data_IF_189283678294
#
_entry.id   IF_189283678294
#
_cell.length_a   1.000
_cell.length_b   1.000
_cell.length_c   1.000
_cell.angle_alpha   90.00
_cell.angle_beta   90.00
_cell.angle_gamma   90.00
#
_symmetry.space_group_name_H-M   'P 1'
#
loop_
_entity.id
_entity.type
_entity.pdbx_description
1 polymer ?
#
# COMPACT_ATOMS: atom_id res chain seq x y z
N UNK A 1 -27.93 13.27 -27.38
CA UNK A 1 -27.96 11.88 -26.23
C UNK A 1 -27.33 10.82 -26.75
N UNK A 2 -27.71 10.56 -27.72
CA UNK A 2 -27.24 9.08 -28.57
C UNK A 2 -25.90 8.99 -28.53
N UNK A 3 -25.10 9.95 -28.94
CA UNK A 3 -23.48 10.47 -28.97
C UNK A 3 -23.02 9.97 -27.46
N UNK A 4 -23.27 10.43 -26.09
CA UNK A 4 -22.67 10.07 -25.35
C UNK A 4 -22.73 8.89 -24.48
N UNK A 5 -23.67 8.19 -25.31
CA UNK A 5 -23.90 6.52 -24.53
C UNK A 5 -22.90 5.57 -25.05
N UNK A 6 -22.58 5.86 -26.65
CA UNK A 6 -22.10 4.97 -27.22
C UNK A 6 -20.43 5.33 -27.04
N UNK A 7 -20.13 6.55 -26.72
CA UNK A 7 -18.53 6.93 -25.90
C UNK A 7 -18.36 6.44 -24.47
N UNK A 8 -19.49 6.46 -23.59
CA UNK A 8 -19.53 5.85 -21.94
C UNK A 8 -19.71 4.32 -22.08
N UNK A 9 -20.48 3.26 -23.19
CA UNK A 9 -20.19 2.04 -23.05
C UNK A 9 -18.66 1.83 -23.43
N UNK A 10 -18.01 2.75 -24.93
CA UNK A 10 -16.61 1.89 -25.39
C UNK A 10 -15.67 1.90 -24.10
N UNK A 11 -16.28 3.50 -23.17
CA UNK A 11 -14.94 3.50 -22.55
C UNK A 11 -14.98 2.48 -21.10
N UNK A 12 -16.55 1.95 -20.90
CA UNK A 12 -16.64 1.03 -19.80
C UNK A 12 -16.24 -0.36 -20.20
N UNK A 13 -16.32 -0.80 -21.69
CA UNK A 13 -15.90 -2.14 -22.30
C UNK A 13 -14.50 -2.57 -22.16
N UNK A 14 -13.90 -0.86 -22.10
CA UNK A 14 -12.01 -1.06 -22.57
C UNK A 14 -11.86 -0.96 -20.77
N UNK A 15 -12.25 -0.31 -19.73
CA UNK A 15 -11.80 -0.97 -18.45
C UNK A 15 -12.21 -2.24 -17.89
N UNK A 16 -13.19 -2.91 -18.48
CA UNK A 16 -13.88 -4.00 -18.30
C UNK A 16 -12.62 -5.32 -18.91
N UNK A 17 -12.16 -4.89 -20.23
CA UNK A 17 -11.08 -5.40 -20.75
C UNK A 17 -10.15 -5.49 -19.93
N UNK A 18 -9.33 -4.23 -19.75
CA UNK A 18 -8.34 -4.13 -18.85
C UNK A 18 -8.23 -4.80 -17.57
N UNK A 19 -9.34 -4.90 -16.76
CA UNK A 19 -9.65 -5.77 -15.72
C UNK A 19 -9.64 -7.53 -16.02
N UNK A 20 -10.27 -7.77 -17.03
CA UNK A 20 -10.04 -9.20 -17.26
C UNK A 20 -8.74 -9.94 -17.77
N UNK A 21 -7.87 -8.46 -18.60
CA UNK A 21 -6.87 -9.18 -18.89
C UNK A 21 -5.94 -8.94 -17.54
N UNK A 22 -6.32 -7.98 -16.60
CA UNK A 22 -5.34 -8.24 -15.06
C UNK A 22 -5.32 -9.05 -14.24
N UNK A 23 -7.13 -9.84 -14.41
CA UNK A 23 -7.58 -11.50 -13.37
C UNK A 23 -6.94 -12.42 -14.67
N UNK A 24 -6.80 -12.33 -15.51
CA UNK A 24 -5.86 -13.49 -16.55
C UNK A 24 -4.75 -13.36 -16.58
N UNK A 25 -3.79 -12.70 -15.93
CA UNK A 25 -2.27 -12.50 -15.39
C UNK A 25 -2.37 -13.26 -14.46
N UNK A 26 -3.19 -12.42 -13.33
CA UNK A 26 -3.00 -13.50 -11.98
C UNK A 26 -3.72 -14.30 -11.70
N UNK A 27 -4.17 -14.66 -12.90
CA UNK A 27 -4.89 -16.12 -12.63
C UNK A 27 -3.35 -17.32 -13.28
N UNK A 28 -3.10 -17.10 -14.12
CA UNK A 28 -1.80 -17.64 -14.93
C UNK A 28 -0.69 -17.49 -13.71
N UNK A 29 -0.57 -16.43 -12.92
CA UNK A 29 0.58 -16.67 -11.95
C UNK A 29 0.07 -17.73 -10.77
N UNK A 30 -0.90 -17.84 -10.54
CA UNK A 30 -1.45 -18.32 -9.26
C UNK A 30 -1.37 -19.64 -10.03
N UNK A 31 -1.84 -20.24 -11.32
CA UNK A 31 -2.24 -21.54 -11.74
C UNK A 31 -0.33 -21.91 -11.61
N UNK A 32 0.77 -20.95 -11.86
CA UNK A 32 2.14 -21.48 -12.01
C UNK A 32 2.45 -22.07 -10.98
N UNK A 33 2.27 -20.39 -10.04
CA UNK A 33 2.87 -20.99 -8.54
C UNK A 33 2.13 -21.85 -7.97
N UNK A 34 0.63 -22.67 -8.11
CA UNK A 34 -0.09 -23.81 -7.95
C UNK A 34 1.02 -24.95 -8.15
N UNK A 35 1.43 -25.20 -9.74
CA UNK A 35 2.04 -26.25 -9.92
C UNK A 35 3.25 -26.27 -9.10
N UNK A 36 3.97 -25.51 -9.37
CA UNK A 36 5.39 -25.33 -8.48
C UNK A 36 5.06 -26.02 -7.45
N UNK A 37 4.29 -25.74 -6.51
CA UNK A 37 3.75 -25.58 -5.24
C UNK A 37 3.44 -27.34 -5.05
N UNK A 38 2.45 -27.64 -5.96
CA UNK A 38 2.07 -29.08 -5.88
C UNK A 38 3.36 -29.87 -5.95
N UNK A 39 4.15 -29.99 -7.18
CA UNK A 39 5.43 -30.64 -7.17
C UNK A 39 5.94 -30.75 -5.97
N UNK A 40 6.58 -29.56 -5.72
CA UNK A 40 7.40 -29.20 -4.11
C UNK A 40 6.73 -30.04 -3.61
N UNK A 41 5.12 -30.13 -3.00
CA UNK A 41 4.73 -30.95 -1.63
C UNK A 41 4.94 -32.24 -1.83
N UNK A 42 4.90 -33.32 -3.63
CA UNK A 42 4.97 -34.20 -4.37
C UNK A 42 6.58 -35.03 -3.04
N UNK A 43 7.42 -33.73 -3.94
CA UNK A 43 8.89 -34.10 -3.95
C UNK A 43 9.31 -34.63 -1.67
N UNK A 44 8.24 -33.74 -1.37
CA UNK A 44 8.39 -33.68 0.30
C UNK A 44 8.55 -35.20 0.65
N UNK A 45 7.97 -36.36 0.04
CA UNK A 45 7.49 -37.59 0.19
C UNK A 45 7.92 -38.94 -0.04
N UNK A 46 8.56 -38.31 -1.64
CA UNK A 46 9.60 -39.20 -2.51
C UNK A 46 11.34 -39.07 -2.38
N UNK A 47 11.31 -37.77 -1.69
CA UNK A 47 12.76 -37.81 -1.13
C UNK A 47 13.30 -38.22 -0.41
N UNK A 48 12.68 -38.87 0.78
CA UNK A 48 13.00 -39.68 2.03
C UNK A 48 12.65 -40.84 1.61
N UNK A 49 11.79 -41.41 1.02
CA UNK A 49 11.88 -42.96 0.62
C UNK A 49 12.60 -43.20 -0.52
N UNK A 50 13.08 -42.38 -1.59
CA UNK A 50 14.60 -42.69 -2.53
C UNK A 50 15.87 -42.88 -1.45
N UNK A 51 16.30 -42.47 -0.80
CA UNK A 51 17.25 -42.10 0.44
C UNK A 51 17.16 -43.08 0.93
N UNK A 52 16.59 -43.86 1.26
CA UNK A 52 15.74 -44.48 2.28
C UNK A 52 16.09 -45.82 2.05
N UNK A 53 15.04 -46.57 0.79
CA UNK A 53 14.69 -47.59 0.17
C UNK A 53 15.96 -48.60 0.06
N UNK A 54 17.53 -48.01 -0.55
CA UNK A 54 18.42 -48.68 -0.36
C UNK A 54 18.97 -49.46 0.51
N UNK A 55 18.72 -48.87 1.99
CA UNK A 55 19.08 -49.30 3.15
C UNK A 55 17.79 -50.29 3.66
N UNK A 56 17.07 -50.28 3.02
CA UNK A 56 15.72 -50.96 3.07
C UNK A 56 15.87 -52.89 2.57
N UNK A 57 16.13 -52.19 1.08
CA UNK A 57 16.46 -53.57 0.27
C UNK A 57 17.63 -54.30 0.78
N UNK A 58 18.59 -53.15 1.21
CA UNK A 58 19.73 -54.20 2.14
C UNK A 58 19.23 -54.94 3.36
N UNK A 59 18.11 -54.68 3.89
CA UNK A 59 18.15 -55.32 4.95
C UNK A 59 18.42 -55.15 6.12
N UNK A 60 18.94 -53.57 6.22
CA UNK A 60 19.31 -52.79 7.23
C UNK A 60 18.48 -52.01 8.17
N UNK A 61 17.43 -51.92 7.87
CA UNK A 61 16.01 -51.33 8.58
C UNK A 61 14.59 -51.39 8.12
N UNK A 62 14.12 -51.67 9.09
CA UNK A 62 12.42 -52.08 8.69
C UNK A 62 11.70 -50.74 8.14
N UNK A 63 10.82 -51.36 7.27
CA UNK A 63 9.89 -50.55 6.72
C UNK A 63 9.57 -49.48 7.39
N UNK A 64 9.03 -49.79 8.23
CA UNK A 64 8.19 -48.54 9.61
C UNK A 64 9.19 -47.34 9.27
N UNK A 65 10.85 -47.67 8.91
CA UNK A 65 11.44 -46.36 9.27
C UNK A 65 11.71 -45.51 7.96
N UNK A 66 11.51 -46.03 6.74
CA UNK A 66 10.20 -45.11 5.56
C UNK A 66 9.50 -44.11 6.28
N UNK A 67 8.63 -44.80 6.81
CA UNK A 67 7.34 -44.09 6.90
C UNK A 67 7.53 -42.55 7.94
N UNK A 68 8.31 -43.23 9.18
CA UNK A 68 8.99 -42.19 10.17
C UNK A 68 9.62 -40.95 9.68
N UNK A 69 10.76 -41.42 8.78
CA UNK A 69 11.45 -40.76 8.06
C UNK A 69 10.54 -39.61 6.52
N UNK A 70 9.81 -39.92 6.15
CA UNK A 70 8.92 -39.14 6.06
C UNK A 70 8.21 -38.35 6.25
N UNK A 71 7.85 -38.64 7.90
CA UNK A 71 6.74 -37.74 8.59
C UNK A 71 7.87 -36.58 9.31
N UNK A 72 9.20 -37.10 9.77
CA UNK A 72 10.32 -35.89 10.06
C UNK A 72 10.97 -35.17 9.05
N UNK A 73 10.76 -35.50 7.87
CA UNK A 73 11.23 -34.53 6.48
C UNK A 73 9.99 -33.37 6.69
N UNK A 74 8.51 -34.31 6.66
CA UNK A 74 7.41 -33.15 6.42
C UNK A 74 7.86 -32.28 7.34
N UNK A 75 7.65 -32.40 8.87
CA UNK A 75 7.74 -31.64 9.77
C UNK A 75 9.08 -30.85 9.67
N UNK A 76 10.22 -31.18 9.31
CA UNK A 76 11.83 -30.32 9.25
C UNK A 76 10.92 -29.19 7.33
N UNK A 77 10.36 -29.39 6.19
CA UNK A 77 9.88 -28.50 5.44
C UNK A 77 9.23 -27.46 6.13
N UNK A 78 8.02 -28.56 6.77
CA UNK A 78 6.72 -27.14 7.13
C UNK A 78 7.53 -26.27 8.43
N UNK A 79 8.79 -26.23 9.27
CA UNK A 79 9.05 -25.33 10.13
C UNK A 79 10.16 -24.70 8.58
N UNK A 80 10.84 -24.87 8.11
CA UNK A 80 11.39 -23.67 7.34
C UNK A 80 10.41 -23.22 6.50
N UNK A 81 8.95 -23.50 5.96
CA UNK A 81 8.29 -22.87 4.98
C UNK A 81 7.43 -22.27 5.95
N UNK A 82 7.35 -21.96 7.29
CA UNK A 82 6.59 -20.92 7.72
C UNK A 82 6.99 -19.66 8.15
N UNK A 83 8.80 -19.72 7.69
CA UNK A 83 9.39 -18.24 7.66
C UNK A 83 8.96 -17.54 6.57
N UNK A 84 8.38 -18.57 5.59
CA UNK A 84 8.32 -17.93 4.00
C UNK A 84 6.77 -17.54 3.91
N UNK A 85 5.38 -18.57 4.70
CA UNK A 85 4.36 -18.32 4.29
C UNK A 85 3.63 -17.34 5.60
N UNK A 86 4.78 -16.84 6.13
CA UNK A 86 4.46 -15.59 7.05
C UNK A 86 4.93 -14.35 6.67
N UNK A 87 5.87 -14.55 5.62
CA UNK A 87 6.30 -13.00 5.16
C UNK A 87 5.65 -12.14 4.24
N UNK A 88 4.66 -12.55 3.97
CA UNK A 88 3.34 -12.15 3.38
C UNK A 88 2.30 -11.19 4.55
N UNK A 89 2.49 -11.49 5.87
CA UNK A 89 2.12 -11.09 7.56
C UNK A 89 2.74 -9.88 7.77
N UNK A 90 4.17 -10.65 8.11
CA UNK A 90 4.68 -9.78 8.01
C UNK A 90 5.17 -8.22 7.80
N UNK A 91 5.11 -8.63 6.12
CA UNK A 91 5.61 -7.65 5.08
C UNK A 91 4.17 -6.17 5.51
N UNK A 92 3.00 -6.72 5.35
CA UNK A 92 2.03 -6.12 5.20
C UNK A 92 1.91 -4.84 6.61
N UNK A 93 2.46 -5.94 8.07
CA UNK A 93 2.60 -5.61 9.28
C UNK A 93 3.37 -3.96 8.84
N UNK A 94 4.75 -4.18 8.75
CA UNK A 94 5.89 -3.40 8.64
C UNK A 94 5.57 -2.32 7.76
N UNK A 95 4.38 -2.46 6.45
CA UNK A 95 4.05 -1.31 5.57
C UNK A 95 2.59 -0.62 6.37
N UNK A 96 1.89 -1.31 7.48
CA UNK A 96 1.14 -0.35 8.40
C UNK A 96 1.82 0.19 9.02
N UNK A 97 2.85 -0.16 9.62
CA UNK A 97 3.74 0.58 10.83
C UNK A 97 4.54 1.96 10.06
N UNK A 98 4.81 1.78 9.07
CA UNK A 98 5.44 2.37 7.96
C UNK A 98 4.63 3.51 8.33
N UNK A 99 3.57 4.03 7.54
CA UNK A 99 2.49 4.80 7.32
C UNK A 99 2.27 5.21 8.66
N UNK A 100 1.81 4.85 9.59
CA UNK A 100 1.45 5.28 10.73
C UNK A 100 2.60 6.01 11.51
N UNK A 101 3.98 5.66 11.38
CA UNK A 101 5.20 6.72 11.84
C UNK A 101 4.67 8.01 10.36
N UNK A 102 5.22 7.56 8.93
CA UNK A 102 5.07 8.88 8.34
C UNK A 102 3.71 9.59 8.85
N UNK A 103 2.43 9.33 9.16
CA UNK A 103 1.12 10.01 9.34
C UNK A 103 1.72 10.68 10.66
N UNK A 104 2.13 9.92 11.68
CA UNK A 104 2.66 11.13 12.65
C UNK A 104 3.81 12.20 12.66
N UNK A 105 4.47 11.78 12.02
CA UNK A 105 5.98 12.78 11.51
C UNK A 105 5.20 13.88 10.64
N UNK A 106 4.18 14.24 9.91
CA UNK A 106 3.21 14.90 9.45
C UNK A 106 2.14 15.64 10.28
N UNK A 107 1.97 15.11 11.08
CA UNK A 107 0.80 15.55 12.11
C UNK A 107 2.33 16.68 13.12
N UNK A 108 3.44 16.22 13.53
CA UNK A 108 4.12 17.06 13.81
C UNK A 108 4.57 18.33 13.33
N UNK A 109 4.92 17.96 12.20
CA UNK A 109 5.43 19.09 11.18
C UNK A 109 3.92 20.37 10.98
N UNK A 110 3.03 19.89 10.82
CA UNK A 110 1.73 20.71 10.77
C UNK A 110 1.55 21.34 12.33
N UNK A 111 1.74 20.91 13.35
CA UNK A 111 1.84 21.65 14.38
C UNK A 111 3.23 22.47 14.83
N UNK A 112 3.94 22.64 13.56
CA UNK A 112 5.42 23.43 14.19
C UNK A 112 5.24 24.52 13.45
N UNK A 113 4.55 24.79 12.25
CA UNK A 113 4.61 26.30 11.90
C UNK A 113 3.83 27.03 12.59
N UNK A 114 4.43 27.47 13.76
CA UNK A 114 4.24 28.34 14.94
C UNK A 114 5.41 29.55 14.54
N UNK A 115 5.73 29.42 13.11
CA UNK A 115 6.93 31.12 12.76
C UNK A 115 6.24 31.56 11.40
N UNK A 116 5.06 31.38 10.99
CA UNK A 116 4.24 32.56 10.16
C UNK A 116 3.59 33.50 11.21
N UNK A 117 4.44 34.26 11.60
CA UNK A 117 3.91 35.31 12.54
C UNK A 117 3.37 36.15 11.80
N UNK A 118 1.88 36.02 11.57
CA UNK A 118 0.87 36.81 11.60
C UNK A 118 0.81 37.50 13.03
N UNK A 119 1.07 38.82 13.45
CA UNK A 119 0.86 39.63 14.46
C UNK A 119 -0.63 39.88 14.47
N UNK A 120 -1.47 39.06 15.22
CA UNK A 120 -3.33 39.96 15.22
C UNK A 120 -3.04 40.08 16.86
N UNK A 121 -3.38 41.77 15.79
CA UNK A 121 -4.00 42.99 16.73
C UNK A 121 -5.15 42.97 17.02
N UNK A 122 -6.07 42.62 18.02
CA UNK A 122 -7.47 43.07 18.42
C UNK A 122 -7.43 44.56 18.37
N UNK A 123 -8.94 45.03 16.76
CA UNK A 123 -8.98 46.84 16.94
C UNK A 123 -10.51 46.36 16.86
N UNK A 124 -11.53 47.09 17.67
CA UNK A 124 -12.83 46.99 18.36
C UNK A 124 -13.38 47.29 16.69
N UNK A 125 -13.43 47.90 15.38
CA UNK A 125 -13.92 48.53 14.82
C UNK A 125 -13.35 48.64 12.94
N UNK A 126 -12.57 48.14 12.81
CA UNK A 126 -11.96 47.54 11.38
C UNK A 126 -11.22 46.05 11.62
N UNK A 127 -11.05 45.43 10.37
CA UNK A 127 -10.10 44.89 10.25
C UNK A 127 -9.22 45.21 8.83
N UNK A 128 -7.88 44.72 9.31
CA UNK A 128 -6.86 45.20 7.98
C UNK A 128 -5.96 43.63 8.31
N UNK A 129 -5.75 44.02 7.14
CA UNK A 129 -4.07 43.18 6.32
C UNK A 129 -3.13 44.18 6.38
N UNK A 130 -1.76 43.87 6.71
CA UNK A 130 -0.71 45.06 6.45
C UNK A 130 0.71 43.46 5.69
N UNK A 131 1.20 43.62 4.82
CA UNK A 131 1.89 43.04 4.24
C UNK A 131 1.66 41.38 3.98
N UNK A 132 0.56 41.54 4.06
CA UNK A 132 0.32 39.62 4.14
C UNK A 132 0.73 39.05 2.74
N UNK A 133 1.08 37.99 2.68
CA UNK A 133 1.83 36.57 1.75
C UNK A 133 1.11 35.79 2.35
N UNK A 134 0.47 34.90 1.29
CA UNK A 134 -0.24 33.99 1.35
C UNK A 134 0.70 32.74 0.60
N UNK A 135 1.22 31.96 0.91
CA UNK A 135 1.74 30.68 0.00
C UNK A 135 1.35 29.53 0.31
N UNK A 136 0.95 28.54 -0.90
CA UNK A 136 0.12 27.55 -1.48
C UNK A 136 1.17 26.18 -0.47
N UNK A 137 0.16 25.69 0.38
CA UNK A 137 0.51 24.61 1.75
C UNK A 137 1.36 23.84 0.34
N UNK A 138 1.24 23.10 -0.57
CA UNK A 138 2.15 22.29 -0.86
C UNK A 138 3.49 22.50 -1.88
N UNK A 139 3.38 23.85 -2.55
CA UNK A 139 4.38 23.64 -3.46
C UNK A 139 5.33 25.03 -3.20
N UNK A 140 4.51 26.08 -1.98
CA UNK A 140 5.13 27.35 -1.25
C UNK A 140 5.36 28.64 -2.39
N UNK A 141 4.41 28.01 -3.65
CA UNK A 141 4.26 29.28 -4.49
C UNK A 141 3.19 30.07 -3.80
N UNK A 142 3.62 31.84 -3.94
CA UNK A 142 2.51 32.60 -3.11
C UNK A 142 1.44 32.66 -4.33
N UNK A 143 0.34 32.55 -3.56
CA UNK A 143 -1.03 32.73 -4.15
C UNK A 143 -1.70 34.73 -3.92
N UNK A 144 -1.25 35.08 -3.04
CA UNK A 144 -1.09 36.60 -2.75
C UNK A 144 -0.09 36.59 -1.61
N UNK A 145 0.85 37.94 -2.58
CA UNK A 145 1.62 38.84 -1.81
C UNK A 145 1.03 40.12 -1.52
N UNK A 146 1.58 40.51 -0.66
CA UNK A 146 2.12 41.99 -0.16
C UNK A 146 0.87 42.52 0.18
N UNK A 147 -0.46 42.03 0.73
CA UNK A 147 -1.60 42.51 0.64
C UNK A 147 -1.99 43.73 1.81
N UNK A 148 -2.12 44.55 1.58
CA UNK A 148 -2.70 45.63 2.60
C UNK A 148 -3.95 46.10 2.36
N UNK A 149 -5.03 45.82 2.71
CA UNK A 149 -6.50 46.39 2.96
C UNK A 149 -6.85 46.39 3.99
N UNK A 150 -8.17 47.47 4.31
CA UNK A 150 -8.30 48.21 5.37
C UNK A 150 -10.20 47.84 5.18
N UNK A 151 -10.25 47.24 6.34
CA UNK A 151 -12.20 46.95 5.62
C UNK A 151 -12.77 47.48 6.86
N UNK A 152 -13.55 48.52 7.26
CA UNK A 152 -13.70 49.14 8.40
C UNK A 152 -15.25 48.44 9.06
N UNK A 153 -16.10 48.38 9.97
CA UNK A 153 -17.59 48.03 10.00
C UNK A 153 -18.58 48.37 9.77
N UNK A 154 -18.97 47.35 9.17
CA UNK A 154 -20.72 47.66 8.32
C UNK A 154 -20.23 47.89 7.04
N UNK A 155 -19.26 47.70 6.46
CA UNK A 155 -19.01 47.40 4.88
C UNK A 155 -19.23 45.67 4.23
N UNK A 156 -19.42 46.45 3.60
CA UNK A 156 -19.88 44.71 2.26
C UNK A 156 -18.84 45.11 1.21
N UNK A 157 -18.30 44.27 1.68
CA UNK A 157 -16.98 43.50 0.45
C UNK A 157 -17.25 42.26 -0.65
N UNK A 158 -17.22 42.71 -1.57
CA UNK A 158 -17.37 41.62 -2.88
C UNK A 158 -15.48 41.50 -2.72
N UNK A 159 -14.66 39.81 -3.00
CA UNK A 159 -13.94 39.57 -3.65
C UNK A 159 -14.17 38.99 -4.73
N UNK A 160 -13.64 39.32 -5.91
CA UNK A 160 -13.63 38.68 -7.23
C UNK A 160 -12.03 38.27 -7.64
N UNK A 161 -12.19 37.09 -8.78
CA UNK A 161 -10.85 37.27 -9.25
C UNK A 161 -11.03 36.07 -10.15
N UNK A 162 -9.65 36.14 -11.27
CA UNK A 162 -10.16 35.26 -12.58
C UNK A 162 -9.14 34.18 -11.79
N UNK A 163 -9.51 32.74 -12.33
CA UNK A 163 -9.17 31.38 -12.28
C UNK A 163 -7.50 31.33 -12.31
#
# INVERSE_FOLDING_TARGET
LAHCEEQQSSRLLRRLDDAVANFRKVTAINRNVGFFTTGYNWLIQIIPALIIAPAYIRGNIDFGVITQSGAAFAMLVGAFSLVITQFQSISTFAAVVSRLSSLMEAIERSGTHADASIEIVEGKERLAYENLTLLHATNGVPIVKDVSISIPLGTRVLITGPT
#
